data_IF_820575687087
#
_entry.id   IF_820575687087
#
_cell.length_a   1.000
_cell.length_b   1.000
_cell.length_c   1.000
_cell.angle_alpha   90.00
_cell.angle_beta   90.00
_cell.angle_gamma   90.00
#
_symmetry.space_group_name_H-M   'P 1'
#
loop_
_entity.id
_entity.type
_entity.pdbx_description
1 polymer ?
#
# COMPACT_ATOMS: atom_id res chain seq x y z
N UNK A 1 17.41 -2.33 1.12
CA UNK A 1 17.08 -3.12 0.86
C UNK A 1 14.93 -3.38 0.32
N UNK A 2 14.83 -4.24 -0.58
CA UNK A 2 13.53 -4.56 -0.84
C UNK A 2 12.64 -5.25 -0.12
N UNK A 3 11.38 -4.38 0.64
CA UNK A 3 11.00 -5.39 1.19
C UNK A 3 8.95 -5.33 1.19
N UNK A 4 9.13 -6.22 1.54
CA UNK A 4 7.07 -6.46 1.46
C UNK A 4 7.18 -5.41 2.49
N UNK A 5 6.10 -4.52 2.29
CA UNK A 5 5.32 -4.10 3.69
C UNK A 5 4.87 -4.86 4.93
N UNK A 6 4.22 -5.82 4.76
CA UNK A 6 3.43 -6.44 5.11
C UNK A 6 4.58 -7.40 6.66
N UNK A 7 5.60 -7.58 6.18
CA UNK A 7 6.72 -8.33 6.50
C UNK A 7 7.76 -7.24 7.19
N UNK A 8 7.16 -7.05 8.28
CA UNK A 8 8.07 -5.92 9.28
C UNK A 8 9.48 -6.43 9.20
N UNK A 9 10.53 -7.60 9.00
CA UNK A 9 11.54 -7.74 9.53
C UNK A 9 12.40 -7.23 8.87
N UNK A 10 12.21 -7.23 7.47
CA UNK A 10 13.10 -6.08 6.08
C UNK A 10 13.12 -4.39 6.55
N UNK A 11 11.83 -4.11 7.07
CA UNK A 11 12.15 -2.60 7.76
C UNK A 11 13.07 -2.60 8.65
N UNK A 12 12.80 -3.37 9.85
CA UNK A 12 13.37 -3.25 10.80
C UNK A 12 14.71 -3.48 10.49
N UNK A 13 15.67 -4.45 9.76
CA UNK A 13 17.05 -4.56 9.38
C UNK A 13 17.47 -3.55 8.59
N UNK A 14 16.47 -2.87 8.16
CA UNK A 14 17.37 -1.63 7.18
C UNK A 14 17.00 -0.81 8.12
N UNK A 15 16.29 -0.25 8.96
CA UNK A 15 16.78 0.83 9.71
C UNK A 15 17.79 -0.05 11.25
N UNK A 16 18.11 -1.17 10.96
CA UNK A 16 19.40 -1.46 12.27
C UNK A 16 20.57 -1.42 11.69
N UNK A 17 20.39 -1.36 10.41
CA UNK A 17 21.93 -1.20 9.61
C UNK A 17 21.65 0.07 8.78
N UNK A 18 20.60 1.49 9.40
CA UNK A 18 20.86 2.56 8.41
C UNK A 18 20.83 2.52 6.97
N UNK A 19 20.30 1.80 6.23
CA UNK A 19 20.27 1.31 5.12
C UNK A 19 18.88 1.99 4.11
N UNK A 20 19.19 2.04 3.24
CA UNK A 20 18.07 2.74 2.77
C UNK A 20 16.98 1.53 2.21
N UNK A 21 15.95 1.73 2.51
CA UNK A 21 14.52 0.60 2.31
C UNK A 21 13.73 0.96 0.96
N UNK A 22 13.33 0.18 0.24
CA UNK A 22 12.54 0.15 -0.87
C UNK A 22 11.94 -0.54 -0.69
N UNK A 23 10.05 0.00 -0.36
CA UNK A 23 9.14 -1.32 -0.01
C UNK A 23 8.33 -1.45 -1.22
N UNK A 24 8.35 -2.58 -1.68
CA UNK A 24 7.56 -3.45 -3.03
C UNK A 24 6.07 -3.54 -2.20
N UNK A 25 4.73 -3.19 -2.98
CA UNK A 25 3.41 -3.61 -2.54
C UNK A 25 2.47 -2.60 -3.15
N UNK A 26 1.51 -3.40 -2.91
CA UNK A 26 -0.22 -2.84 -4.20
C UNK A 26 -0.49 -1.37 -3.21
N UNK A 27 -0.32 -1.56 -2.28
CA UNK A 27 -0.84 -0.38 -1.21
C UNK A 27 -0.33 -1.36 0.88
N UNK A 28 -0.19 -0.88 1.84
CA UNK A 28 0.05 -1.21 2.91
C UNK A 28 -1.30 -1.38 3.21
N UNK A 29 -1.84 -2.39 3.90
CA UNK A 29 -3.17 -1.82 4.84
C UNK A 29 -2.35 -1.24 5.99
N UNK A 30 -4.02 -0.81 6.44
CA UNK A 30 -3.71 0.09 7.49
C UNK A 30 -3.47 1.52 7.77
N UNK A 31 -3.57 2.04 6.74
CA UNK A 31 -3.18 3.50 6.31
C UNK A 31 -1.40 4.07 6.94
N UNK A 32 -0.66 2.89 6.92
CA UNK A 32 0.66 3.55 6.93
C UNK A 32 1.55 3.46 5.56
N UNK A 33 1.26 3.58 5.02
CA UNK A 33 1.50 4.70 3.96
C UNK A 33 1.67 5.95 3.77
N UNK A 34 0.45 6.63 4.27
CA UNK A 34 -0.08 7.95 4.45
C UNK A 34 0.55 8.41 5.57
N UNK A 35 0.56 7.28 6.34
CA UNK A 35 0.94 8.01 7.74
C UNK A 35 3.10 7.96 7.64
N UNK A 36 3.40 7.00 7.16
CA UNK A 36 5.00 6.93 6.66
C UNK A 36 5.21 7.90 5.69
N UNK A 37 4.65 8.18 4.54
CA UNK A 37 4.43 9.01 3.63
C UNK A 37 4.58 10.86 3.97
N UNK A 38 4.39 10.67 5.17
CA UNK A 38 3.58 11.55 5.59
C UNK A 38 2.46 12.93 4.87
N UNK A 39 1.57 11.76 3.95
CA UNK A 39 0.86 11.91 2.93
C UNK A 39 -0.76 12.26 3.34
N UNK A 40 -1.34 13.21 3.46
CA UNK A 40 -2.83 13.33 3.90
C UNK A 40 -3.82 12.40 3.01
N UNK A 41 -4.26 11.43 3.56
CA UNK A 41 -5.46 11.01 2.47
C UNK A 41 -6.93 11.03 3.62
N UNK A 42 -7.89 12.33 3.21
CA UNK A 42 -8.75 12.49 4.36
C UNK A 42 -10.00 11.47 3.85
N UNK A 43 -10.42 11.23 4.80
CA UNK A 43 -11.65 9.62 4.76
C UNK A 43 -13.12 10.21 4.11
N UNK A 44 -12.88 11.64 4.60
CA UNK A 44 -14.64 12.34 3.84
C UNK A 44 -14.37 12.31 2.28
N UNK A 45 -13.23 11.51 1.42
CA UNK A 45 -13.94 11.41 -0.07
C UNK A 45 -13.23 9.95 -0.35
N UNK A 46 -12.15 9.76 0.38
CA UNK A 46 -11.37 8.67 0.39
C UNK A 46 -11.69 7.50 1.02
N UNK A 47 -12.64 6.46 0.19
CA UNK A 47 -13.35 5.23 1.10
C UNK A 47 -11.95 4.30 1.16
N UNK A 48 -12.52 3.81 2.42
CA UNK A 48 -11.52 2.17 3.23
C UNK A 48 -11.39 1.42 2.16
N UNK A 49 -10.29 0.72 1.41
CA UNK A 49 -10.33 -0.48 0.19
C UNK A 49 -11.34 -1.65 0.45
N UNK A 50 -12.01 -1.90 1.97
CA UNK A 50 -12.69 -2.92 2.48
C UNK A 50 -14.34 -2.54 2.30
N UNK A 51 -14.26 -1.53 2.35
CA UNK A 51 -15.95 -0.65 2.40
C UNK A 51 -16.99 -1.04 1.10
N UNK A 52 -15.89 -1.29 0.21
CA UNK A 52 -17.17 -0.95 -1.50
C UNK A 52 -17.59 0.38 -1.51
N UNK A 53 -17.32 1.73 -1.04
CA UNK A 53 -17.91 2.56 -1.16
C UNK A 53 -17.19 3.33 -2.35
N UNK A 54 -18.15 4.38 -2.69
CA UNK A 54 -17.06 5.25 -3.93
C UNK A 54 -16.80 6.80 -3.81
N UNK A 55 -16.22 7.24 -3.98
CA UNK A 55 -15.80 8.70 -4.17
C UNK A 55 -16.65 9.38 -3.67
N UNK A 56 -17.70 9.57 -4.45
CA UNK A 56 -19.61 10.30 -3.91
C UNK A 56 -20.24 9.10 -3.03
N UNK A 57 -19.64 9.36 -1.72
CA UNK A 57 -20.16 9.49 -0.09
C UNK A 57 -21.43 10.62 0.30
N UNK A 58 -22.58 9.73 1.05
CA UNK A 58 -23.53 10.35 1.67
C UNK A 58 -22.61 10.54 2.71
N UNK A 59 -23.26 11.67 3.72
CA UNK A 59 -23.12 11.63 5.01
C UNK A 59 -22.98 10.29 5.88
N UNK A 60 -23.94 9.54 6.27
CA UNK A 60 -24.20 8.17 6.34
C UNK A 60 -22.93 7.51 6.03
N UNK A 61 -22.29 7.03 4.63
CA UNK A 61 -21.31 6.41 4.44
C UNK A 61 -19.95 6.95 4.75
N UNK A 62 -19.50 8.38 4.99
CA UNK A 62 -18.29 9.01 5.42
C UNK A 62 -18.21 8.68 7.24
N UNK A 63 -19.55 8.85 7.96
CA UNK A 63 -19.27 8.41 9.42
C UNK A 63 -18.95 6.53 9.35
N UNK A 64 -19.67 6.01 8.09
CA UNK A 64 -19.25 4.50 8.28
C UNK A 64 -17.85 4.48 8.07
N UNK A 65 -17.48 5.24 6.78
CA UNK A 65 -16.27 5.51 6.58
C UNK A 65 -15.07 4.96 7.52
N UNK A 66 -15.37 6.66 8.27
CA UNK A 66 -15.00 6.21 9.62
C UNK A 66 -14.47 5.33 10.73
N UNK A 67 -15.82 4.57 10.64
CA UNK A 67 -15.49 3.97 11.76
C UNK A 67 -14.57 2.53 11.40
N UNK A 68 -15.06 1.81 10.26
CA UNK A 68 -14.32 1.30 9.23
C UNK A 68 -12.78 1.34 9.49
N UNK A 69 -12.29 2.71 9.60
CA UNK A 69 -10.84 3.25 9.67
C UNK A 69 -10.26 2.89 10.98
N UNK A 70 -11.29 3.21 11.72
CA UNK A 70 -10.64 3.13 13.24
C UNK A 70 -10.82 1.76 13.74
N UNK A 71 -11.88 0.93 13.05
CA UNK A 71 -11.70 -0.64 13.50
C UNK A 71 -10.17 -1.17 13.06
N UNK A 72 -9.88 -0.85 11.43
CA UNK A 72 -8.68 -0.96 10.66
C UNK A 72 -7.64 -0.53 11.85
N UNK A 73 -7.82 0.35 11.91
CA UNK A 73 -6.61 1.02 12.83
C UNK A 73 -6.20 0.25 14.57
N UNK A 74 -7.36 -0.35 14.85
CA UNK A 74 -7.29 -1.33 15.94
C UNK A 74 -6.66 -2.76 15.73
N UNK A 75 -7.36 -3.18 14.86
CA UNK A 75 -6.92 -4.69 14.18
C UNK A 75 -5.58 -4.67 13.71
N UNK A 76 -4.96 -3.00 13.23
CA UNK A 76 -3.64 -3.26 12.75
C UNK A 76 -2.28 -3.18 14.00
N UNK A 77 -3.12 -2.50 14.81
CA UNK A 77 -2.16 -2.20 16.14
C UNK A 77 -2.16 -3.48 16.89
N UNK A 78 -3.07 -4.20 17.18
CA UNK A 78 -2.92 -5.66 17.46
C UNK A 78 -2.27 -6.60 16.76
N UNK A 79 -2.38 -6.73 14.87
CA UNK A 79 -1.83 -7.75 14.24
C UNK A 79 -0.19 -7.32 14.23
N UNK A 80 0.42 -6.05 14.71
CA UNK A 80 1.40 -6.09 14.65
C UNK A 80 2.52 -5.80 15.57
N UNK A 81 1.41 -5.76 16.67
CA UNK A 81 2.18 -5.95 18.28
C UNK A 81 3.14 -6.32 18.74
N UNK A 82 3.42 -8.10 18.37
CA UNK A 82 4.54 -8.52 18.52
C UNK A 82 5.60 -8.46 17.74
N UNK A 83 5.66 -8.50 16.22
CA UNK A 83 6.18 -7.57 15.18
C UNK A 83 6.80 -6.47 16.34
N UNK A 84 6.66 -5.43 16.56
CA UNK A 84 6.76 -3.90 17.18
C UNK A 84 7.39 -4.18 18.46
N UNK A 85 6.84 -5.17 18.93
CA UNK A 85 8.01 -5.54 20.37
C UNK A 85 9.30 -6.28 20.11
N UNK A 86 9.27 -7.10 19.07
CA UNK A 86 10.53 -7.39 18.97
C UNK A 86 11.72 -6.38 18.22
N UNK A 87 10.97 -5.90 17.23
CA UNK A 87 11.35 -4.11 16.83
C UNK A 87 12.11 -3.51 18.19
N UNK A 88 11.58 -3.43 18.81
CA UNK A 88 11.96 -2.54 19.63
C UNK A 88 13.19 -2.89 20.53
N UNK A 89 12.98 -4.58 20.97
CA UNK A 89 13.99 -5.63 21.45
C UNK A 89 15.56 -5.17 20.64
N UNK A 90 15.43 -5.24 18.96
CA UNK A 90 16.58 -5.40 18.77
C UNK A 90 17.17 -3.97 18.59
N UNK A 91 16.02 -3.23 18.20
CA UNK A 91 16.70 -1.57 18.18
C UNK A 91 17.01 -0.82 19.16
N UNK A 92 16.93 -1.86 20.77
CA UNK A 92 16.97 -1.28 21.91
C UNK A 92 16.45 -0.21 22.52
N UNK A 93 15.54 0.16 21.53
CA UNK A 93 14.23 1.87 21.68
C UNK A 93 12.99 1.24 21.44
N UNK A 94 12.16 2.27 22.47
CA UNK A 94 10.44 2.23 21.84
C UNK A 94 10.65 2.51 20.72
N UNK A 95 10.11 1.64 19.64
CA UNK A 95 9.96 1.80 18.08
C UNK A 95 8.11 1.74 17.81
N UNK A 96 7.48 2.45 17.28
CA UNK A 96 6.14 2.25 16.32
C UNK A 96 6.12 1.91 15.37
N UNK A 97 5.03 1.91 14.63
CA UNK A 97 4.83 1.67 13.15
C UNK A 97 5.63 2.64 12.26
N UNK A 98 4.90 3.64 12.38
CA UNK A 98 5.49 5.01 12.03
C UNK A 98 7.05 5.09 12.51
N UNK A 99 7.20 4.83 12.95
CA UNK A 99 8.91 5.20 12.76
C UNK A 99 9.70 3.91 12.37
N UNK A 100 9.28 3.10 11.83
CA UNK A 100 9.92 1.84 10.98
C UNK A 100 9.33 2.56 9.19
N UNK A 101 7.73 2.72 9.00
CA UNK A 101 7.30 2.71 7.74
C UNK A 101 8.39 4.55 7.25
N UNK A 102 7.98 5.53 8.15
CA UNK A 102 9.10 6.85 7.63
C UNK A 102 10.04 6.60 7.32
N UNK A 103 11.14 5.90 7.75
CA UNK A 103 12.56 5.38 7.29
C UNK A 103 12.55 5.21 6.11
N UNK A 104 11.30 4.67 5.39
CA UNK A 104 11.16 4.50 3.86
C UNK A 104 11.56 5.35 3.12
N UNK A 105 12.60 5.25 1.97
CA UNK A 105 13.43 5.85 1.18
C UNK A 105 12.28 6.02 -0.37
N UNK A 106 11.66 4.82 -0.73
CA UNK A 106 11.26 4.74 -1.86
C UNK A 106 10.12 3.97 -1.36
N UNK A 107 8.63 3.96 -2.18
CA UNK A 107 7.32 3.20 -2.16
C UNK A 107 6.91 3.17 -3.49
N UNK A 108 7.58 2.10 -4.18
CA UNK A 108 7.34 0.89 -5.36
C UNK A 108 5.49 0.52 -5.25
N UNK A 109 5.03 0.98 -5.64
CA UNK A 109 3.27 1.02 -5.97
C UNK A 109 3.16 -0.10 -6.92
N UNK A 110 2.93 -1.15 -6.96
CA UNK A 110 2.23 -2.47 -7.72
C UNK A 110 1.00 -1.99 -8.46
N UNK A 111 0.31 -0.54 -8.54
CA UNK A 111 -0.92 0.08 -8.66
C UNK A 111 -0.38 1.08 -9.73
N UNK A 112 -1.58 1.56 -10.54
CA UNK A 112 -1.73 2.55 -11.42
C UNK A 112 -2.76 3.59 -10.46
N UNK A 113 -2.36 5.04 -10.73
CA UNK A 113 -3.11 5.99 -9.82
C UNK A 113 -4.51 6.24 -10.54
N UNK A 114 -4.93 5.42 -11.83
CA UNK A 114 -6.34 5.50 -12.23
C UNK A 114 -6.92 4.62 -11.53
N UNK A 115 -6.56 3.55 -11.10
CA UNK A 115 -7.34 2.30 -10.17
C UNK A 115 -7.52 3.12 -8.70
N UNK A 116 -6.83 4.28 -8.31
CA UNK A 116 -7.15 4.97 -6.86
C UNK A 116 -7.56 6.28 -6.76
N UNK A 117 -8.29 6.81 -5.89
CA UNK A 117 -9.20 7.66 -5.31
C UNK A 117 -8.32 8.77 -5.33
N UNK A 118 -8.73 9.63 -5.92
CA UNK A 118 -7.60 10.75 -5.99
C UNK A 118 -7.51 11.31 -4.58
N UNK A 119 -6.03 11.47 -4.27
CA UNK A 119 -5.70 11.78 -3.39
C UNK A 119 -3.87 12.17 -3.50
N UNK A 120 -3.57 13.02 -2.69
CA UNK A 120 -2.08 13.74 -2.99
C UNK A 120 -1.63 12.57 -2.64
N UNK A 121 -0.02 12.49 -3.65
CA UNK A 121 0.89 11.86 -3.90
C UNK A 121 2.30 12.34 -3.63
N UNK A 122 3.04 11.58 -2.68
CA UNK A 122 4.48 12.22 -2.68
C UNK A 122 5.78 11.77 -3.80
N UNK A 123 6.72 12.34 -3.97
CA UNK A 123 7.96 12.44 -4.43
C UNK A 123 8.59 10.28 -4.47
N UNK A 124 8.42 10.47 -3.30
CA UNK A 124 9.01 8.75 -2.90
C UNK A 124 8.08 7.88 -3.17
N UNK A 125 6.73 7.99 -3.57
CA UNK A 125 5.71 7.08 -4.20
C UNK A 125 5.90 7.06 -5.66
N UNK A 126 6.41 5.94 -6.28
CA UNK A 126 6.38 5.56 -7.48
C UNK A 126 5.19 4.15 -8.07
N UNK A 127 4.84 4.52 -8.83
CA UNK A 127 4.05 3.58 -9.38
C UNK A 127 4.34 2.92 -10.69
N UNK A 128 4.11 1.87 -10.35
CA UNK A 128 4.96 1.07 -11.08
C UNK A 128 3.73 -0.24 -11.96
N UNK A 129 2.57 0.22 -11.76
CA UNK A 129 1.51 -0.70 -12.63
C UNK A 129 2.21 -1.67 -13.54
N UNK A 130 1.22 -2.52 -14.11
CA UNK A 130 1.56 -3.06 -15.00
C UNK A 130 3.42 -4.18 -15.24
N UNK A 131 4.33 -4.57 -14.40
CA UNK A 131 5.07 -4.77 -14.52
C UNK A 131 5.40 -6.28 -14.76
N UNK A 132 4.27 -6.77 -14.32
CA UNK A 132 3.81 -8.57 -14.28
C UNK A 132 3.29 -8.54 -15.92
N UNK A 133 3.17 -7.96 -17.10
CA UNK A 133 2.78 -7.80 -17.81
C UNK A 133 3.93 -8.26 -19.00
N UNK A 134 3.95 -9.65 -19.85
CA UNK A 134 4.96 -10.24 -20.83
C UNK A 134 4.50 -9.18 -21.93
N UNK A 135 5.58 -9.36 -22.89
CA UNK A 135 5.37 -9.00 -24.47
C UNK A 135 4.44 -9.72 -24.85
N UNK A 136 3.22 -9.05 -26.04
CA UNK A 136 2.34 -9.54 -26.06
C UNK A 136 2.98 -10.10 -27.62
N UNK A 137 2.42 -11.84 -26.99
CA UNK A 137 2.68 -12.56 -28.11
C UNK A 137 1.67 -12.24 -29.43
N UNK A 138 2.17 -12.38 -30.78
CA UNK A 138 1.05 -12.94 -31.82
C UNK A 138 0.18 -13.70 -31.53
N UNK A 139 -1.53 -13.52 -31.37
CA UNK A 139 -2.57 -14.01 -31.09
C UNK A 139 -2.30 -15.20 -32.48
N UNK A 140 -2.67 -16.27 -32.35
CA UNK A 140 -3.45 -17.79 -33.49
C UNK A 140 -4.32 -17.15 -33.84
N UNK A 141 -4.22 -17.15 -35.40
CA UNK A 141 -5.83 -16.73 -35.70
C UNK A 141 -6.64 -17.68 -35.57
N UNK A 142 -7.90 -17.36 -35.05
CA UNK A 142 -9.39 -17.93 -34.89
C UNK A 142 -9.76 -19.45 -33.92
N UNK A 143 -10.45 -18.55 -33.22
CA UNK A 143 -11.48 -19.48 -32.65
C UNK A 143 -11.60 -19.46 -30.81
N UNK A 144 -10.37 -18.78 -30.02
CA UNK A 144 -10.46 -18.87 -28.64
C UNK A 144 -10.38 -17.47 -28.14
N UNK A 145 -10.70 -16.60 -28.64
CA UNK A 145 -10.13 -15.03 -28.92
C UNK A 145 -11.20 -14.40 -27.32
N UNK A 146 -12.38 -15.30 -26.73
CA UNK A 146 -13.08 -14.64 -26.14
C UNK A 146 -12.20 -14.59 -24.37
N UNK A 147 -11.51 -15.33 -24.27
CA UNK A 147 -10.78 -15.73 -22.98
C UNK A 147 -9.49 -15.46 -22.82
N UNK A 148 -8.85 -14.95 -24.24
CA UNK A 148 -7.03 -14.58 -23.78
C UNK A 148 -6.66 -13.29 -23.76
N UNK A 149 -7.23 -12.17 -23.88
CA UNK A 149 -6.90 -10.73 -23.92
C UNK A 149 -7.20 -9.89 -22.41
N UNK A 150 -7.62 -10.55 -21.54
CA UNK A 150 -8.08 -9.37 -20.36
C UNK A 150 -6.35 -8.74 -19.37
N UNK A 151 -5.74 -8.96 -20.07
CA UNK A 151 -5.00 -8.40 -19.61
C UNK A 151 -3.23 -8.49 -20.27
N UNK A 152 -3.52 -7.39 -21.92
CA UNK A 152 -3.04 -6.53 -22.31
C UNK A 152 -2.57 -5.05 -21.31
N UNK A 153 -1.13 -4.97 -20.65
CA UNK A 153 -1.09 -4.20 -19.74
C UNK A 153 -0.72 -2.74 -20.76
N UNK A 154 -1.64 -2.60 -21.71
CA UNK A 154 -1.20 -1.32 -22.65
C UNK A 154 -2.20 -0.11 -22.07
N UNK A 155 -2.21 0.30 -20.92
CA UNK A 155 -2.84 1.92 -20.86
C UNK A 155 -2.14 3.02 -20.75
N UNK A 156 -1.80 3.41 -21.82
CA UNK A 156 -0.77 4.30 -22.50
C UNK A 156 0.63 3.74 -22.99
#
# INVERSE_FOLDING_TARGET
VLTDPFDLCGLIIAKYFSLPSVVFTRGPFCHYLEEGTQCPSPISYVPRGVSGLSDTMTFRERVWNQILHLEERLFCHYMFKSGLEIASEILQTPVTAYDLYSHTSIWLLRTDFVFDYPKPVMPNMVFIGGINCNQGKPLPELNDFFYANSFNCGLT
#
